data_IF_684804145076
#
_entry.id   IF_684804145076
#
_cell.length_a   1.000
_cell.length_b   1.000
_cell.length_c   1.000
_cell.angle_alpha   90.00
_cell.angle_beta   90.00
_cell.angle_gamma   90.00
#
_symmetry.space_group_name_H-M   'P 1'
#
loop_
_entity.id
_entity.type
_entity.pdbx_description
1 polymer ?
#
# COMPACT_ATOMS: atom_id res chain seq x y z
N UNK A 1 -24.31 -14.14 -19.98
CA UNK A 1 -23.79 -13.35 -19.45
C UNK A 1 -22.36 -13.44 -19.64
N UNK A 2 -22.02 -12.57 -20.41
CA UNK A 2 -20.56 -12.51 -21.03
C UNK A 2 -18.97 -11.50 -20.10
N UNK A 3 -18.75 -12.57 -19.63
CA UNK A 3 -17.37 -11.68 -18.58
C UNK A 3 -16.47 -11.25 -19.63
N UNK A 4 -16.55 -9.89 -19.17
CA UNK A 4 -15.62 -9.12 -20.13
C UNK A 4 -13.89 -9.60 -19.01
N UNK A 5 -13.20 -9.54 -20.16
CA UNK A 5 -11.77 -9.99 -19.67
C UNK A 5 -11.15 -8.37 -19.44
N UNK A 6 -10.86 -7.97 -18.37
CA UNK A 6 -9.77 -6.85 -18.09
C UNK A 6 -8.60 -6.91 -18.55
N UNK A 7 -7.60 -6.88 -19.33
CA UNK A 7 -6.63 -7.52 -19.57
C UNK A 7 -5.50 -7.08 -18.13
N UNK A 8 -5.84 -6.05 -17.14
CA UNK A 8 -4.77 -5.62 -16.50
C UNK A 8 -4.80 -5.95 -14.83
N UNK A 9 -5.36 -6.55 -14.49
CA UNK A 9 -5.74 -7.18 -12.96
C UNK A 9 -4.55 -7.82 -12.51
N UNK A 10 -4.10 -7.73 -11.56
CA UNK A 10 -3.13 -8.20 -11.21
C UNK A 10 -3.37 -9.01 -10.38
N UNK A 11 -4.01 -10.04 -10.45
CA UNK A 11 -4.53 -11.03 -9.42
C UNK A 11 -3.77 -11.89 -8.34
N UNK A 12 -3.35 -11.63 -7.22
CA UNK A 12 -3.03 -12.57 -6.57
C UNK A 12 -2.75 -13.83 -6.29
N UNK A 13 -2.62 -15.00 -6.63
CA UNK A 13 -2.47 -16.31 -6.60
C UNK A 13 -1.66 -16.65 -6.03
N UNK A 14 -1.73 -17.52 -4.93
CA UNK A 14 -1.07 -18.39 -4.29
C UNK A 14 -0.81 -20.00 -4.45
N UNK A 15 0.80 -19.98 -5.50
CA UNK A 15 0.59 -21.78 -5.35
C UNK A 15 1.26 -21.87 -4.36
N UNK A 16 0.88 -23.20 -3.84
CA UNK A 16 2.39 -23.61 -2.91
C UNK A 16 2.72 -25.08 -3.87
N UNK A 17 4.39 -25.31 -3.74
CA UNK A 17 4.65 -26.35 -4.30
C UNK A 17 4.89 -27.65 -3.56
N UNK A 18 4.80 -28.89 -2.92
CA UNK A 18 5.34 -29.66 -2.42
C UNK A 18 5.79 -30.30 -3.02
N UNK A 19 7.24 -30.56 -2.23
CA UNK A 19 8.35 -31.29 -2.47
C UNK A 19 8.26 -32.92 -1.17
N UNK A 20 8.81 -33.79 -2.35
CA UNK A 20 8.47 -34.92 -0.98
C UNK A 20 9.71 -36.58 -1.97
N UNK A 21 10.03 -36.88 -0.57
CA UNK A 21 10.96 -38.10 -1.09
C UNK A 21 9.94 -38.94 -0.91
N UNK A 22 10.51 -40.47 -1.97
CA UNK A 22 9.75 -40.95 -2.86
C UNK A 22 10.10 -42.30 -1.57
N UNK A 23 11.44 -42.20 -0.71
CA UNK A 23 12.25 -43.32 0.36
C UNK A 23 11.40 -43.77 1.00
N UNK A 24 11.70 -45.11 1.53
CA UNK A 24 10.43 -45.85 2.37
C UNK A 24 10.74 -45.08 4.42
N UNK A 25 12.32 -44.71 3.81
CA UNK A 25 12.69 -44.24 5.31
C UNK A 25 12.45 -43.00 5.23
N UNK A 26 11.89 -42.16 3.90
CA UNK A 26 11.67 -40.72 4.87
C UNK A 26 9.93 -40.61 4.34
N UNK A 27 9.04 -41.54 4.79
CA UNK A 27 7.92 -41.74 4.98
C UNK A 27 6.93 -41.06 5.60
N UNK A 28 7.34 -41.01 6.99
CA UNK A 28 7.18 -40.09 8.35
C UNK A 28 7.31 -38.65 7.41
N UNK A 29 8.06 -38.05 6.51
CA UNK A 29 8.47 -36.86 6.63
C UNK A 29 7.32 -36.50 5.76
N UNK A 30 7.55 -37.12 4.33
CA UNK A 30 6.71 -37.29 3.09
C UNK A 30 5.08 -37.57 3.99
N UNK A 31 4.74 -38.27 5.03
CA UNK A 31 3.40 -38.11 5.31
C UNK A 31 2.89 -36.74 5.72
N UNK A 32 4.02 -36.01 6.42
CA UNK A 32 3.74 -34.74 7.02
C UNK A 32 3.57 -33.55 6.10
N UNK A 33 4.54 -34.11 5.50
CA UNK A 33 4.57 -32.63 4.20
C UNK A 33 3.12 -32.81 3.50
N UNK A 34 2.74 -33.99 2.94
CA UNK A 34 1.13 -34.56 2.21
C UNK A 34 0.24 -33.99 3.08
N UNK A 35 0.25 -34.14 4.32
CA UNK A 35 -0.86 -33.56 5.52
C UNK A 35 -0.59 -31.95 5.61
N UNK A 36 0.44 -31.22 5.53
CA UNK A 36 0.50 -29.64 5.70
C UNK A 36 -0.01 -29.28 4.42
N UNK A 37 0.10 -29.77 3.38
CA UNK A 37 -0.44 -29.33 1.92
C UNK A 37 -2.02 -29.65 1.60
N UNK A 38 -2.07 -30.48 2.22
CA UNK A 38 -3.95 -31.10 2.52
C UNK A 38 -4.31 -29.96 3.75
N UNK A 39 -3.57 -29.34 4.39
CA UNK A 39 -4.57 -28.13 5.24
C UNK A 39 -4.44 -27.04 4.38
N UNK A 40 -2.73 -26.67 4.25
CA UNK A 40 -2.81 -25.15 3.35
C UNK A 40 -3.74 -25.54 2.27
N UNK A 41 -4.27 -26.43 1.42
CA UNK A 41 -5.32 -26.68 0.36
C UNK A 41 -6.77 -25.93 0.76
N UNK A 42 -7.02 -25.78 2.23
CA UNK A 42 -8.25 -25.07 3.04
C UNK A 42 -8.35 -23.99 2.98
N UNK A 43 -6.67 -23.26 2.86
CA UNK A 43 -6.90 -21.62 3.16
C UNK A 43 -7.54 -20.79 1.70
N UNK A 44 -8.71 -20.09 2.35
CA UNK A 44 -8.96 -18.95 0.95
C UNK A 44 -8.64 -17.96 1.17
N UNK A 45 -8.07 -17.45 0.08
CA UNK A 45 -7.59 -16.35 0.35
C UNK A 45 -8.77 -15.50 -0.51
N UNK A 46 -8.76 -14.01 0.35
CA UNK A 46 -9.83 -13.12 0.05
C UNK A 46 -8.99 -12.08 -1.42
N UNK A 47 -9.13 -13.06 -2.56
CA UNK A 47 -8.26 -11.67 -3.34
C UNK A 47 -9.70 -10.75 -3.87
N UNK A 48 -8.39 -9.47 -3.32
CA UNK A 48 -9.52 -7.92 -3.64
C UNK A 48 -8.10 -7.81 -5.04
N UNK A 49 -9.24 -6.94 -6.11
CA UNK A 49 -8.72 -6.71 -7.28
C UNK A 49 -8.28 -5.51 -7.11
N UNK A 50 -7.10 -5.06 -7.36
CA UNK A 50 -6.81 -3.90 -6.30
C UNK A 50 -6.36 -2.64 -8.08
N UNK A 51 -7.93 -2.42 -8.65
CA UNK A 51 -8.08 -1.80 -9.68
C UNK A 51 -7.45 -0.18 -9.37
N UNK A 52 -6.81 0.44 -10.21
CA UNK A 52 -6.15 1.55 -9.98
C UNK A 52 -7.55 2.77 -9.41
N UNK A 53 -7.31 3.05 -8.25
CA UNK A 53 -8.44 4.10 -7.81
C UNK A 53 -8.10 4.96 -8.77
N UNK A 54 -9.17 6.02 -8.91
CA UNK A 54 -9.03 7.49 -9.56
C UNK A 54 -8.42 7.91 -8.64
N UNK A 55 -7.50 9.54 -9.55
CA UNK A 55 -8.35 10.35 -8.13
C UNK A 55 -8.60 10.99 -7.49
N UNK A 56 -10.57 10.78 -8.40
CA UNK A 56 -11.24 11.30 -7.60
C UNK A 56 -12.09 10.25 -6.60
N UNK A 57 -11.85 8.74 -6.77
CA UNK A 57 -12.14 7.76 -5.67
C UNK A 57 -11.04 7.95 -4.44
N UNK A 58 -9.91 8.42 -4.69
CA UNK A 58 -8.97 8.51 -3.61
C UNK A 58 -9.15 9.88 -2.93
N UNK A 59 -10.14 10.97 -3.11
CA UNK A 59 -10.60 12.39 -3.16
C UNK A 59 -11.35 12.13 -2.01
N UNK A 60 -12.86 10.94 -2.37
CA UNK A 60 -13.87 10.86 -1.97
C UNK A 60 -13.49 10.07 -0.58
N UNK A 61 -12.66 8.97 -0.59
CA UNK A 61 -11.96 7.89 0.15
C UNK A 61 -11.72 9.37 1.39
N UNK A 62 -11.10 10.11 1.20
CA UNK A 62 -9.73 11.30 1.57
C UNK A 62 -11.13 11.66 2.76
N UNK A 63 -11.74 12.09 1.94
CA UNK A 63 -13.73 13.45 2.35
C UNK A 63 -14.40 12.55 3.28
N UNK A 64 -14.37 11.06 3.06
CA UNK A 64 -15.34 10.52 4.22
C UNK A 64 -14.58 10.13 5.61
N UNK A 65 -13.19 9.82 5.24
CA UNK A 65 -12.39 9.51 6.74
C UNK A 65 -12.05 10.92 7.51
N UNK A 66 -12.01 12.31 6.34
CA UNK A 66 -11.78 13.20 7.07
C UNK A 66 -13.16 13.54 7.51
N UNK A 67 -14.31 13.26 7.35
CA UNK A 67 -15.67 13.50 7.89
C UNK A 67 -16.07 12.64 9.33
N UNK A 68 -15.05 11.43 9.18
CA UNK A 68 -15.42 10.29 10.25
C UNK A 68 -14.61 10.69 11.18
N UNK A 69 -13.38 11.31 11.03
CA UNK A 69 -12.23 11.61 12.10
C UNK A 69 -12.61 12.95 12.88
N UNK A 70 -13.51 13.87 11.75
CA UNK A 70 -14.15 15.07 12.76
C UNK A 70 -15.25 14.67 13.49
N UNK A 71 -15.99 13.74 13.46
CA UNK A 71 -17.20 13.31 14.03
C UNK A 71 -16.53 12.30 14.91
N UNK A 72 -15.98 11.53 15.36
CA UNK A 72 -14.82 10.98 16.82
C UNK A 72 -13.79 11.88 17.31
N UNK A 73 -13.37 13.24 16.73
CA UNK A 73 -12.95 14.06 17.21
C UNK A 73 -14.05 14.68 18.29
N UNK A 74 -15.15 15.05 18.00
CA UNK A 74 -16.65 15.72 18.22
C UNK A 74 -16.73 14.87 19.28
N UNK A 75 -16.78 13.69 19.38
CA UNK A 75 -17.27 12.61 20.18
C UNK A 75 -16.41 12.66 21.18
N UNK A 76 -14.97 13.04 20.96
CA UNK A 76 -13.94 12.84 22.21
C UNK A 76 -14.30 14.04 22.96
N UNK A 77 -14.23 14.93 22.63
CA UNK A 77 -14.09 16.16 22.85
C UNK A 77 -15.66 16.47 23.88
N UNK A 78 -16.88 15.88 23.53
CA UNK A 78 -17.97 15.62 24.57
C UNK A 78 -17.44 14.66 25.70
N UNK A 79 -16.90 13.93 25.45
CA UNK A 79 -17.01 12.46 26.44
C UNK A 79 -15.83 13.83 27.38
N UNK A 80 -14.55 14.25 26.51
CA UNK A 80 -13.66 15.07 27.70
C UNK A 80 -14.39 16.10 28.86
N UNK A 81 -15.03 16.89 27.84
CA UNK A 81 -15.94 18.45 28.33
C UNK A 81 -16.71 16.83 30.05
N UNK A 82 -17.64 15.98 29.67
CA UNK A 82 -18.42 15.68 30.31
C UNK A 82 -17.40 15.12 31.57
N UNK A 83 -16.15 14.76 31.59
CA UNK A 83 -15.51 14.06 32.48
C UNK A 83 -14.62 15.58 33.51
N UNK A 84 -14.41 16.42 32.73
CA UNK A 84 -13.91 17.68 32.91
C UNK A 84 -15.31 18.31 33.92
N UNK A 85 -16.55 18.39 33.68
CA UNK A 85 -17.62 18.89 34.75
C UNK A 85 -17.59 17.52 35.70
N UNK A 86 -17.30 16.63 35.19
CA UNK A 86 -17.93 15.57 36.50
C UNK A 86 -16.44 15.48 37.50
N UNK A 87 -15.33 15.97 36.90
CA UNK A 87 -14.08 16.17 38.13
C UNK A 87 -14.44 16.95 38.83
N UNK A 88 -15.20 18.17 38.33
CA UNK A 88 -15.35 19.36 39.37
C UNK A 88 -16.64 19.30 40.23
N UNK A 89 -17.41 18.35 40.56
CA UNK A 89 -18.50 18.43 41.35
C UNK A 89 -18.01 17.38 42.65
N UNK A 90 -17.13 16.10 42.12
CA UNK A 90 -16.42 14.88 43.01
C UNK A 90 -15.32 15.46 44.06
N UNK A 91 -14.95 16.82 43.87
CA UNK A 91 -14.12 17.63 45.18
C UNK A 91 -14.72 18.91 45.85
N UNK A 92 -16.19 18.32 45.97
CA UNK A 92 -17.05 18.99 47.04
C UNK A 92 -18.12 17.97 48.01
N UNK A 93 -18.06 16.71 47.50
CA UNK A 93 -19.01 15.40 47.88
C UNK A 93 -18.18 14.51 49.01
N UNK A 94 -17.17 14.64 49.40
CA UNK A 94 -16.71 14.17 50.47
C UNK A 94 -17.25 14.41 51.73
N UNK A 95 -18.15 14.84 52.32
CA UNK A 95 -18.32 14.84 53.60
C UNK A 95 -19.42 15.38 54.04
N UNK A 96 -20.28 13.92 54.16
CA UNK A 96 -21.33 13.83 54.73
C UNK A 96 -21.62 12.53 55.83
N UNK A 97 -21.17 12.77 57.21
CA UNK A 97 -22.18 12.19 58.35
C UNK A 97 -21.78 10.66 58.20
N UNK A 98 -21.44 10.41 59.59
CA UNK A 98 -21.59 9.15 60.73
C UNK A 98 -22.10 10.21 62.22
N UNK A 99 -23.03 9.52 62.52
CA UNK A 99 -23.80 10.13 63.35
C UNK A 99 -23.84 9.70 64.89
N UNK A 100 -23.96 10.39 65.71
CA UNK A 100 -24.62 9.97 67.09
C UNK A 100 -23.63 8.59 67.68
N UNK A 101 -23.62 9.55 69.22
CA UNK A 101 -24.63 8.95 70.54
C UNK A 101 -23.73 9.84 71.22
N UNK A 102 -24.44 10.65 72.16
CA UNK A 102 -24.46 11.73 73.65
C UNK A 102 -23.45 11.19 74.67
N UNK A 103 -22.69 11.79 75.82
CA UNK A 103 -23.36 12.09 76.75
C UNK A 103 -22.58 13.39 77.87
N UNK A 104 -23.44 14.21 78.57
CA UNK A 104 -22.83 15.37 79.31
C UNK A 104 -21.58 14.74 80.13
N UNK A 105 -20.77 15.68 80.04
CA UNK A 105 -20.67 15.89 81.42
C UNK A 105 -19.17 17.22 81.74
N UNK A 106 -19.81 18.70 82.51
CA UNK A 106 -18.69 19.67 82.69
C UNK A 106 -17.97 19.23 83.79
N UNK A 107 -16.43 19.83 83.60
CA UNK A 107 -15.90 20.30 84.66
C UNK A 107 -14.35 20.65 83.90
N UNK A 108 -13.75 21.76 84.68
CA UNK A 108 -12.76 22.51 84.12
C UNK A 108 -11.36 22.08 84.42
N UNK A 109 -10.49 22.01 83.98
CA UNK A 109 -9.01 21.64 85.01
C UNK A 109 -8.25 22.20 84.02
N UNK A 110 -7.16 23.27 84.11
CA UNK A 110 -6.20 23.39 83.92
C UNK A 110 -5.70 22.69 83.21
N UNK A 111 -4.65 23.16 82.13
CA UNK A 111 -3.21 23.16 82.26
C UNK A 111 -2.70 23.90 80.79
N UNK A 112 -2.23 24.97 80.54
CA UNK A 112 -1.84 25.40 79.65
C UNK A 112 -0.56 24.80 79.24
N UNK A 113 -0.22 23.90 78.33
CA UNK A 113 0.37 23.95 77.49
C UNK A 113 0.45 24.27 75.46
N UNK A 114 0.79 25.86 75.98
CA UNK A 114 0.89 26.47 74.68
C UNK A 114 2.36 25.59 73.41
N UNK A 115 1.75 24.88 72.48
CA UNK A 115 2.23 24.31 71.28
C UNK A 115 3.11 25.61 70.57
N UNK A 116 4.67 25.55 70.94
CA UNK A 116 4.79 27.23 70.44
C UNK A 116 4.50 27.12 68.92
N UNK A 117 3.88 27.81 68.42
CA UNK A 117 3.50 28.21 66.99
C UNK A 117 5.16 28.66 66.19
N UNK A 118 5.95 28.53 67.04
CA UNK A 118 7.31 28.36 66.15
C UNK A 118 8.12 27.02 65.87
N UNK A 119 7.40 26.10 66.39
CA UNK A 119 7.98 24.80 65.75
C UNK A 119 6.83 23.80 64.57
N UNK A 120 5.87 24.83 64.50
CA UNK A 120 4.57 24.67 62.96
C UNK A 120 5.22 25.01 62.05
N UNK A 121 5.86 26.29 62.37
CA UNK A 121 6.73 26.75 61.47
C UNK A 121 8.20 26.35 60.62
N UNK A 122 8.68 25.74 61.50
CA UNK A 122 10.02 25.11 61.32
C UNK A 122 9.66 23.77 60.77
N UNK A 123 8.62 22.76 60.81
CA UNK A 123 8.53 21.76 60.26
C UNK A 123 8.16 21.86 58.62
N UNK A 124 7.04 23.10 58.40
CA UNK A 124 6.65 23.61 57.27
C UNK A 124 7.32 23.95 56.26
N UNK A 125 8.91 24.95 56.95
CA UNK A 125 10.40 25.49 56.29
C UNK A 125 10.57 24.16 55.83
N UNK A 126 10.76 23.30 56.41
CA UNK A 126 11.67 21.64 56.23
C UNK A 126 11.33 20.98 55.51
N UNK A 127 9.71 20.92 55.47
CA UNK A 127 8.97 20.49 54.36
C UNK A 127 8.90 21.18 52.91
N UNK A 128 8.85 22.47 52.83
CA UNK A 128 9.07 23.03 51.88
C UNK A 128 10.56 22.78 51.31
N UNK A 129 11.40 22.99 51.80
CA UNK A 129 13.21 22.93 51.34
C UNK A 129 13.00 21.67 50.99
N UNK A 130 12.68 20.06 51.31
CA UNK A 130 12.72 19.06 50.84
C UNK A 130 11.78 18.82 49.71
N UNK A 131 10.68 19.74 49.05
CA UNK A 131 9.93 19.71 47.90
C UNK A 131 10.82 20.32 47.28
N UNK A 132 11.64 21.38 47.36
CA UNK A 132 12.39 22.46 46.72
C UNK A 132 13.67 21.59 46.39
N UNK A 133 14.52 20.66 46.90
CA UNK A 133 15.86 19.66 46.71
C UNK A 133 14.26 18.57 45.51
N UNK A 134 13.39 18.18 46.09
CA UNK A 134 12.96 17.17 44.99
C UNK A 134 12.64 17.50 43.65
N UNK A 135 12.28 18.59 43.53
CA UNK A 135 11.69 19.91 42.37
C UNK A 135 13.19 19.72 41.37
N UNK A 136 14.34 19.99 42.15
CA UNK A 136 15.22 20.45 41.47
C UNK A 136 15.74 19.15 40.80
N UNK A 137 15.93 17.98 41.60
CA UNK A 137 16.54 16.30 41.23
C UNK A 137 15.19 15.71 39.78
N UNK A 138 13.81 16.28 39.89
CA UNK A 138 13.14 15.43 38.65
C UNK A 138 13.20 16.70 37.45
N UNK A 139 13.17 18.23 38.33
CA UNK A 139 14.07 19.04 36.84
C UNK A 139 15.06 18.52 36.21
N UNK A 140 16.45 18.16 37.05
CA UNK A 140 17.41 17.45 36.11
C UNK A 140 16.97 16.40 35.14
N UNK A 141 16.66 15.58 35.44
CA UNK A 141 15.72 13.95 35.27
C UNK A 141 15.09 14.36 33.88
N UNK A 142 14.09 15.60 33.97
CA UNK A 142 13.21 15.99 32.81
C UNK A 142 14.17 16.23 31.88
N UNK A 143 15.12 17.29 32.09
CA UNK A 143 16.28 18.01 31.25
C UNK A 143 17.06 16.79 30.59
N UNK A 144 17.55 15.90 31.25
CA UNK A 144 18.56 14.50 30.27
C UNK A 144 17.39 13.64 29.61
N UNK A 145 16.61 13.45 29.99
CA UNK A 145 15.38 13.02 29.21
C UNK A 145 15.06 13.60 28.00
N UNK A 146 14.72 14.99 28.02
CA UNK A 146 14.36 15.86 26.94
C UNK A 146 15.83 15.41 25.95
N UNK A 147 16.90 15.94 26.52
CA UNK A 147 17.75 15.97 25.73
C UNK A 147 17.97 14.34 24.91
N UNK A 148 17.80 13.54 25.67
CA UNK A 148 18.06 11.80 25.08
C UNK A 148 17.43 11.53 23.93
N UNK A 149 15.81 12.88 24.04
CA UNK A 149 15.23 12.49 23.09
C UNK A 149 15.19 13.56 22.37
N UNK A 150 15.99 14.32 22.49
CA UNK A 150 16.18 15.30 21.03
C UNK A 150 17.34 14.78 20.17
N UNK A 151 18.23 14.21 20.73
CA UNK A 151 19.02 13.01 20.33
C UNK A 151 18.43 12.48 18.91
N UNK A 152 17.41 11.58 19.82
CA UNK A 152 16.34 10.50 18.71
C UNK A 152 15.84 11.15 17.74
N UNK A 153 15.04 11.88 18.03
CA UNK A 153 14.46 12.91 16.93
C UNK A 153 14.87 13.27 16.24
N UNK A 154 16.70 13.90 16.14
CA UNK A 154 17.59 14.37 15.24
C UNK A 154 17.99 13.12 14.29
N UNK A 155 18.39 11.76 15.04
CA UNK A 155 18.60 10.59 14.28
C UNK A 155 17.25 10.27 13.14
N UNK A 156 16.54 10.33 14.05
CA UNK A 156 15.33 9.43 13.16
C UNK A 156 15.06 10.77 11.93
N UNK A 157 15.32 12.09 12.14
CA UNK A 157 14.90 12.64 11.34
C UNK A 157 15.94 12.81 9.91
N UNK A 158 17.25 12.46 10.27
CA UNK A 158 18.74 11.69 9.34
C UNK A 158 18.34 10.94 8.74
N UNK A 159 17.55 9.85 9.22
CA UNK A 159 16.89 8.46 8.28
C UNK A 159 15.99 8.76 7.51
N UNK A 160 14.81 9.54 8.01
CA UNK A 160 14.03 9.87 6.76
C UNK A 160 14.29 11.12 5.86
N UNK A 161 14.90 11.89 6.25
CA UNK A 161 15.72 12.89 4.44
C UNK A 161 16.77 11.78 3.77
N UNK A 162 17.47 11.03 4.23
CA UNK A 162 18.19 9.71 3.49
C UNK A 162 17.22 9.25 2.84
N UNK A 163 16.12 8.76 3.36
CA UNK A 163 15.23 7.59 2.55
C UNK A 163 14.32 8.64 1.65
N UNK A 164 14.27 10.16 1.96
CA UNK A 164 13.47 10.57 0.97
C UNK A 164 14.14 10.99 -0.29
N UNK A 165 15.48 11.71 0.00
CA UNK A 165 16.70 11.75 -1.48
C UNK A 165 16.45 10.37 -2.10
N UNK A 166 16.99 9.47 -1.26
CA UNK A 166 16.54 7.74 -1.82
C UNK A 166 15.29 7.51 -3.17
N UNK A 167 14.24 7.49 -2.08
CA UNK A 167 12.96 7.91 -2.98
C UNK A 167 13.20 8.82 -4.23
N UNK A 168 13.63 10.43 -3.86
CA UNK A 168 13.31 11.12 -5.10
C UNK A 168 14.55 10.20 -6.15
N UNK A 169 15.70 9.94 -5.90
CA UNK A 169 16.56 9.59 -6.84
C UNK A 169 15.82 8.01 -7.61
N UNK A 170 15.40 6.95 -6.90
CA UNK A 170 14.69 6.14 -7.57
C UNK A 170 13.30 6.63 -8.33
N UNK A 171 12.98 7.89 -7.73
CA UNK A 171 11.78 8.11 -9.15
C UNK A 171 12.10 8.71 -10.42
N UNK A 172 13.41 9.84 -10.12
CA UNK A 172 14.03 10.08 -11.26
C UNK A 172 14.45 9.20 -12.46
N UNK A 173 14.75 7.87 -11.45
CA UNK A 173 15.37 6.77 -12.56
C UNK A 173 14.50 6.20 -13.32
N UNK A 174 13.28 6.04 -12.55
CA UNK A 174 12.40 5.23 -13.45
C UNK A 174 11.90 6.33 -14.66
N UNK A 175 11.40 7.67 -14.14
CA UNK A 175 11.17 8.22 -15.03
C UNK A 175 12.05 8.56 -16.42
N UNK A 176 13.48 8.69 -16.24
CA UNK A 176 13.68 8.25 -17.44
C UNK A 176 14.04 6.52 -18.25
N UNK A 177 13.63 5.75 -17.47
CA UNK A 177 13.20 4.49 -18.00
C UNK A 177 11.90 4.69 -18.57
N UNK A 178 11.25 5.11 -17.90
CA UNK A 178 9.79 5.55 -18.47
C UNK A 178 9.89 5.77 -19.78
N UNK A 179 10.43 7.10 -20.18
CA UNK A 179 10.36 7.95 -21.17
C UNK A 179 11.55 7.68 -22.35
N UNK A 180 12.72 6.51 -22.08
CA UNK A 180 13.32 5.83 -23.00
C UNK A 180 12.77 4.39 -23.28
N UNK A 181 11.62 4.20 -22.65
CA UNK A 181 10.70 2.79 -23.36
C UNK A 181 9.77 3.79 -24.09
N UNK A 182 8.92 4.91 -24.03
CA UNK A 182 8.08 5.67 -24.72
C UNK A 182 9.18 5.89 -26.28
N UNK A 183 9.93 6.46 -26.07
CA UNK A 183 10.85 6.28 -27.55
C UNK A 183 10.75 5.01 -28.10
N UNK A 184 11.64 4.51 -27.56
CA UNK A 184 11.70 2.75 -28.34
C UNK A 184 10.01 2.27 -28.73
N UNK A 185 9.14 2.37 -28.03
CA UNK A 185 7.70 2.25 -28.69
C UNK A 185 7.86 3.09 -29.96
N UNK A 186 7.50 4.44 -29.76
CA UNK A 186 7.72 5.41 -30.82
C UNK A 186 8.15 4.60 -31.94
N UNK A 187 9.80 4.43 -31.94
CA UNK A 187 10.16 4.06 -32.95
C UNK A 187 9.89 2.19 -33.48
N UNK A 188 9.51 1.50 -32.72
CA UNK A 188 8.77 0.29 -33.31
C UNK A 188 7.71 0.22 -34.33
N UNK A 189 6.80 1.28 -33.42
CA UNK A 189 5.61 1.26 -34.16
C UNK A 189 5.94 2.22 -35.27
N UNK A 190 6.61 3.01 -35.56
CA UNK A 190 7.15 3.79 -36.98
C UNK A 190 7.72 2.65 -37.96
N UNK A 191 8.54 1.54 -37.37
CA UNK A 191 9.13 0.76 -38.08
C UNK A 191 8.30 -0.38 -38.86
N UNK A 192 7.02 -0.37 -37.93
CA UNK A 192 5.93 -1.64 -38.04
C UNK A 192 4.97 -1.03 -39.13
N UNK A 193 4.62 0.55 -39.11
CA UNK A 193 4.28 0.93 -40.36
C UNK A 193 5.49 1.23 -41.20
N UNK A 194 6.46 1.87 -41.59
CA UNK A 194 6.90 1.48 -42.79
C UNK A 194 6.90 0.08 -43.54
N UNK A 195 6.91 -1.23 -42.76
CA UNK A 195 6.84 -2.61 -43.12
C UNK A 195 5.69 -2.51 -43.47
N UNK A 196 4.69 -2.32 -42.78
CA UNK A 196 3.20 -2.62 -43.82
C UNK A 196 2.89 -2.31 -44.77
N UNK A 197 3.65 -0.81 -44.95
CA UNK A 197 3.64 0.20 -45.97
C UNK A 197 4.57 -0.96 -47.29
N UNK A 198 5.67 -1.46 -47.33
CA UNK A 198 6.62 -2.10 -47.95
C UNK A 198 5.88 -3.54 -48.56
N UNK A 199 5.02 -4.01 -47.36
CA UNK A 199 4.24 -5.33 -47.72
C UNK A 199 3.28 -4.85 -48.88
N UNK A 200 2.38 -3.78 -48.30
CA UNK A 200 1.39 -3.58 -49.36
C UNK A 200 1.73 -3.53 -50.70
N UNK A 201 2.93 -2.51 -51.16
CA UNK A 201 3.37 -2.74 -51.97
C UNK A 201 3.97 -3.44 -53.01
N UNK A 202 4.46 -4.69 -52.34
CA UNK A 202 5.27 -5.80 -52.57
C UNK A 202 4.10 -6.91 -52.98
N UNK A 203 2.50 -6.58 -52.61
CA UNK A 203 1.83 -7.38 -52.36
C UNK A 203 1.05 -7.17 -53.87
N UNK A 204 0.59 -5.83 -53.92
CA UNK A 204 0.30 -4.94 -55.69
C UNK A 204 1.10 -5.70 -56.38
N UNK A 205 2.28 -5.74 -56.74
CA UNK A 205 3.57 -5.97 -57.51
C UNK A 205 3.39 -7.40 -57.80
N UNK A 206 3.16 -8.13 -56.58
CA UNK A 206 2.77 -9.62 -56.75
C UNK A 206 1.61 -9.59 -57.85
N UNK A 207 0.47 -8.99 -57.41
CA UNK A 207 -1.11 -9.69 -58.12
C UNK A 207 -0.81 -8.84 -59.46
N UNK A 208 -0.09 -7.67 -59.94
CA UNK A 208 0.41 -7.41 -61.37
C UNK A 208 0.84 -8.26 -62.07
N UNK A 209 1.64 -9.18 -61.60
CA UNK A 209 2.79 -10.15 -62.37
C UNK A 209 2.18 -10.94 -62.57
N UNK A 210 1.49 -11.68 -61.11
CA UNK A 210 0.22 -12.70 -61.68
C UNK A 210 -0.48 -12.31 -62.47
N UNK A 211 -1.28 -11.57 -62.94
CA UNK A 211 -1.99 -10.99 -63.99
C UNK A 211 -1.44 -11.25 -65.65
N UNK A 212 0.12 -10.82 -65.42
CA UNK A 212 0.91 -10.40 -66.55
C UNK A 212 1.29 -12.16 -67.04
N UNK A 213 1.55 -12.84 -66.12
CA UNK A 213 1.72 -14.11 -66.32
C UNK A 213 0.60 -14.73 -66.73
N UNK A 214 -0.46 -14.58 -66.86
CA UNK A 214 -1.89 -15.44 -67.19
C UNK A 214 -2.02 -14.72 -68.36
N UNK A 215 -1.85 -13.54 -68.43
CA UNK A 215 -2.35 -13.09 -70.14
C UNK A 215 -1.05 -14.12 -70.57
N UNK A 216 0.28 -13.91 -70.67
CA UNK A 216 1.27 -14.26 -71.55
C UNK A 216 1.15 -15.76 -71.68
N UNK A 217 0.40 -16.33 -70.48
CA UNK A 217 0.18 -17.84 -70.73
C UNK A 217 -1.21 -18.16 -71.94
N UNK A 218 -1.85 -17.33 -71.73
CA UNK A 218 -3.24 -17.43 -72.86
C UNK A 218 -2.75 -16.88 -74.39
N UNK A 219 -1.45 -16.23 -74.71
CA UNK A 219 -0.73 -15.96 -75.96
C UNK A 219 -0.25 -17.08 -76.11
N UNK A 220 0.63 -18.09 -75.80
CA UNK A 220 1.76 -19.29 -75.34
C UNK A 220 0.43 -19.59 -76.18
N UNK A 221 -0.82 -20.14 -75.49
CA UNK A 221 -1.64 -21.40 -75.66
C UNK A 221 -2.29 -21.25 -77.10
N UNK A 222 -2.42 -19.69 -77.18
CA UNK A 222 -2.96 -19.50 -78.87
C UNK A 222 -1.88 -19.46 -79.56
N UNK A 223 -0.78 -19.59 -79.34
CA UNK A 223 0.46 -19.26 -80.89
C UNK A 223 0.51 -20.80 -80.93
N UNK A 224 0.59 -21.39 -79.86
CA UNK A 224 0.69 -23.11 -79.76
C UNK A 224 -0.73 -23.63 -80.38
N UNK A 225 -1.90 -23.08 -80.17
CA UNK A 225 -2.77 -23.61 -81.61
C UNK A 225 -2.66 -23.04 -82.78
N UNK A 226 -2.06 -22.21 -83.23
CA UNK A 226 -1.94 -21.88 -84.53
C UNK A 226 -1.07 -22.64 -85.19
N UNK A 227 0.33 -23.25 -84.32
CA UNK A 227 1.05 -23.95 -84.80
C UNK A 227 0.78 -25.14 -85.04
N UNK A 228 -0.06 -25.89 -84.56
CA UNK A 228 -0.72 -27.12 -84.91
C UNK A 228 -1.72 -27.13 -85.79
N UNK A 229 -2.40 -26.00 -85.89
CA UNK A 229 -3.65 -26.05 -87.37
C UNK A 229 -2.34 -25.45 -88.35
N UNK A 230 -1.54 -24.83 -88.49
CA UNK A 230 -0.54 -24.90 -90.03
C UNK A 230 0.41 -26.36 -89.75
N UNK A 231 0.58 -26.31 -88.97
CA UNK A 231 1.60 -28.00 -88.87
C UNK A 231 0.01 -29.11 -89.78
N UNK A 232 -0.95 -29.08 -89.18
CA UNK A 232 -2.33 -30.04 -89.96
C UNK A 232 -2.61 -29.64 -91.44
N UNK A 233 -2.45 -28.40 -92.28
CA UNK A 233 -2.69 -28.17 -93.19
C UNK A 233 -1.63 -28.18 -93.88
N UNK A 234 -0.40 -28.18 -93.76
CA UNK A 234 0.63 -28.44 -94.37
C UNK A 234 0.98 -30.31 -94.85
N UNK A 235 0.17 -30.80 -93.98
CA UNK A 235 0.03 -32.67 -94.20
C UNK A 235 -1.09 -32.71 -94.68
N UNK A 236 -2.17 -32.05 -95.27
CA UNK A 236 -3.08 -31.94 -96.47
C UNK A 236 -3.25 -31.90 -97.17
N UNK A 237 -1.69 -31.07 -97.58
CA UNK A 237 -2.37 -30.75 -99.13
C UNK A 237 -2.21 -31.79 -100.29
N UNK A 238 -2.92 -32.08 -101.23
CA UNK A 238 -2.90 -33.22 -101.94
C UNK A 238 -1.51 -32.51 -102.78
N UNK A 239 -0.68 -33.73 -103.25
CA UNK A 239 0.34 -34.07 -104.48
C UNK A 239 0.01 -33.29 -105.85
#
# INVERSE_FOLDING_TARGET
>A
MSRIAIPNSRVFSMTLLVNISCSKSDSSETLSTLRFGNRAKKIENQAVINERTTADDLMNTVKVLQEDLQLEKNRVTALKNRLDCATSYESLSASSDHQYTGRRNATPSAHAAAIPSNTINIEAYQQLQRKFTNLEEEFLKVQLESDRRGFEIRDLKAQLDKKNEFIESFEASWMQVDEENKRMVAKIELSLEIKDIQYSELQSDHERLDFEDKELTIHAEKLQQQTKLLSSKKLNRPR
#
